data_IF_609902055050
#
_entry.id   IF_609902055050
#
_cell.length_a   1.000
_cell.length_b   1.000
_cell.length_c   1.000
_cell.angle_alpha   90.00
_cell.angle_beta   90.00
_cell.angle_gamma   90.00
#
_symmetry.space_group_name_H-M   'P 1'
#
loop_
_entity.id
_entity.type
_entity.pdbx_description
1 polymer ?
#
# COMPACT_ATOMS: atom_id res chain seq x y z
N UNK A 1 -29.14 13.76 18.79
CA UNK A 1 -28.00 13.47 17.78
C UNK A 1 -27.82 11.89 17.52
N UNK A 2 -27.87 11.25 17.15
CA UNK A 2 -27.59 9.57 17.27
C UNK A 2 -26.06 9.57 16.52
N UNK A 3 -24.79 9.83 17.50
CA UNK A 3 -23.44 9.17 17.06
C UNK A 3 -23.45 8.14 15.74
N UNK A 4 -23.82 7.73 14.78
CA UNK A 4 -23.22 6.42 14.32
C UNK A 4 -21.99 6.60 14.14
N UNK A 5 -21.37 4.95 15.03
CA UNK A 5 -20.38 4.84 14.70
C UNK A 5 -19.54 3.98 13.39
N UNK A 6 -18.67 4.30 13.12
CA UNK A 6 -18.22 3.57 11.62
C UNK A 6 -18.00 1.84 11.78
N UNK A 7 -18.32 1.17 12.94
CA UNK A 7 -18.40 0.21 13.35
C UNK A 7 -19.88 -0.35 12.94
N UNK A 8 -20.89 0.67 13.18
CA UNK A 8 -22.31 0.32 12.86
C UNK A 8 -22.71 0.27 11.27
N UNK A 9 -21.55 1.05 10.41
CA UNK A 9 -21.98 1.46 9.45
C UNK A 9 -21.58 -0.32 8.76
N UNK A 10 -20.67 -0.76 9.17
CA UNK A 10 -19.76 -2.14 8.45
C UNK A 10 -20.84 -3.03 8.87
N UNK A 11 -21.31 -2.77 10.14
CA UNK A 11 -22.10 -4.43 10.19
C UNK A 11 -23.27 -4.08 9.60
N UNK A 12 -23.96 -3.01 9.17
CA UNK A 12 -25.16 -3.04 8.13
C UNK A 12 -24.88 -3.53 7.01
N UNK A 13 -23.68 -3.31 6.42
CA UNK A 13 -23.09 -3.80 4.97
C UNK A 13 -22.88 -5.51 4.61
N UNK A 14 -22.68 -6.12 5.92
CA UNK A 14 -22.80 -7.57 5.96
C UNK A 14 -24.08 -8.46 5.79
N UNK A 15 -24.79 -8.02 6.40
CA UNK A 15 -26.84 -8.33 5.58
C UNK A 15 -27.53 -7.96 4.62
N UNK A 16 -26.50 -7.25 3.75
CA UNK A 16 -27.60 -6.89 2.23
C UNK A 16 -26.70 -7.77 1.16
N UNK A 17 -26.09 -8.97 1.67
CA UNK A 17 -26.29 -10.24 0.59
C UNK A 17 -26.46 -10.58 0.04
N UNK A 18 -27.51 -10.00 -0.82
CA UNK A 18 -29.00 -10.85 -1.19
C UNK A 18 -29.63 -9.85 -2.07
N UNK A 19 -29.10 -9.30 -3.03
CA UNK A 19 -29.62 -8.14 -3.74
C UNK A 19 -29.66 -8.70 -5.38
N UNK A 20 -30.62 -8.28 -6.52
CA UNK A 20 -30.17 -9.04 -7.49
C UNK A 20 -29.67 -8.97 -8.46
N UNK A 21 -29.53 -9.53 -9.46
CA UNK A 21 -28.61 -10.35 -10.49
C UNK A 21 -27.76 -8.87 -11.04
N UNK A 22 -26.74 -8.44 -10.90
CA UNK A 22 -26.12 -7.43 -10.72
C UNK A 22 -26.15 -7.09 -12.62
N UNK A 23 -27.02 -5.61 -12.79
CA UNK A 23 -27.06 -4.96 -13.91
C UNK A 23 -25.54 -4.91 -14.41
N UNK A 24 -25.35 -4.72 -15.57
CA UNK A 24 -24.08 -4.48 -16.03
C UNK A 24 -23.43 -3.00 -15.99
N UNK A 25 -22.73 -2.76 -15.38
CA UNK A 25 -22.11 -1.46 -14.90
C UNK A 25 -21.48 -1.48 -16.06
N UNK A 26 -21.65 -0.11 -16.65
CA UNK A 26 -20.92 1.04 -17.41
C UNK A 26 -19.52 0.27 -17.47
N UNK A 27 -18.93 -0.10 -18.26
CA UNK A 27 -17.16 -0.13 -18.01
C UNK A 27 -16.22 0.66 -17.35
N UNK A 28 -15.96 0.15 -16.23
CA UNK A 28 -14.97 1.46 -15.72
C UNK A 28 -13.79 1.37 -16.34
N UNK A 29 -13.41 2.32 -17.19
CA UNK A 29 -12.25 2.81 -17.70
C UNK A 29 -11.30 3.31 -16.28
N UNK A 30 -10.65 1.86 -15.69
CA UNK A 30 -9.71 2.22 -14.69
C UNK A 30 -8.45 2.03 -15.45
N UNK A 31 -7.72 3.34 -15.21
CA UNK A 31 -6.30 3.39 -16.16
C UNK A 31 -5.27 4.21 -15.42
N UNK A 32 -5.09 3.43 -14.52
CA UNK A 32 -4.17 4.20 -12.92
C UNK A 32 -3.18 2.70 -12.83
N UNK A 33 -2.27 3.14 -12.76
CA UNK A 33 -1.26 2.24 -11.62
C UNK A 33 -0.90 2.71 -10.48
N UNK A 34 -0.90 2.31 -9.50
CA UNK A 34 -1.18 2.31 -7.79
C UNK A 34 0.16 2.05 -7.19
N UNK A 35 0.99 0.83 -7.54
CA UNK A 35 1.70 0.56 -6.78
C UNK A 35 3.15 0.19 -8.28
N UNK A 36 3.78 1.37 -8.07
CA UNK A 36 5.22 1.44 -8.91
C UNK A 36 6.85 1.35 -7.69
N UNK A 37 7.22 0.90 -8.55
CA UNK A 37 8.69 1.08 -8.07
C UNK A 37 9.67 1.24 -8.87
N UNK A 38 10.53 2.21 -7.77
CA UNK A 38 11.69 3.17 -8.95
C UNK A 38 12.92 2.46 -8.10
N UNK A 39 14.37 3.41 -8.91
CA UNK A 39 15.62 3.09 -8.47
C UNK A 39 15.80 3.71 -6.73
N UNK A 40 15.10 3.93 -6.25
CA UNK A 40 14.60 4.53 -4.96
C UNK A 40 14.76 3.14 -3.64
N UNK A 41 14.23 2.09 -4.30
CA UNK A 41 14.23 0.70 -3.45
C UNK A 41 14.87 -0.14 -4.64
N UNK A 42 13.49 -1.10 -5.21
CA UNK A 42 14.05 -2.47 -6.30
C UNK A 42 13.81 -2.28 -7.47
N UNK A 43 13.28 -1.29 -7.76
CA UNK A 43 12.61 -0.33 -9.57
C UNK A 43 14.10 -0.53 -10.50
N UNK A 44 13.65 -0.60 -11.52
CA UNK A 44 14.72 -0.52 -12.23
C UNK A 44 15.11 0.64 -13.00
N UNK A 45 13.78 1.67 -13.01
CA UNK A 45 13.22 2.93 -13.45
C UNK A 45 13.04 4.27 -12.82
N UNK A 46 13.75 5.36 -13.56
CA UNK A 46 13.87 6.78 -12.23
C UNK A 46 12.40 6.79 -12.80
N UNK A 47 12.11 7.90 -11.53
CA UNK A 47 10.85 8.50 -11.24
C UNK A 47 10.50 9.52 -12.45
N UNK A 48 11.40 10.22 -13.33
CA UNK A 48 10.88 10.88 -14.62
C UNK A 48 10.72 10.07 -15.82
N UNK A 49 11.23 8.76 -15.64
CA UNK A 49 11.03 7.59 -16.35
C UNK A 49 9.55 7.12 -16.46
N UNK A 50 8.88 6.69 -15.39
CA UNK A 50 7.68 6.37 -14.77
C UNK A 50 6.84 7.46 -14.92
N UNK A 51 7.22 8.59 -14.83
CA UNK A 51 5.81 10.12 -15.79
C UNK A 51 5.92 9.56 -17.04
N UNK A 52 7.05 9.62 -17.86
CA UNK A 52 7.27 9.31 -19.77
C UNK A 52 6.08 8.13 -20.13
N UNK A 53 6.67 7.27 -19.20
CA UNK A 53 5.84 5.86 -19.49
C UNK A 53 4.14 6.07 -19.12
N UNK A 54 3.79 6.52 -18.03
CA UNK A 54 2.30 7.09 -18.15
C UNK A 54 1.94 7.49 -19.14
N UNK A 55 2.17 8.90 -19.26
CA UNK A 55 2.01 9.89 -20.32
C UNK A 55 1.98 8.69 -22.02
N UNK A 56 2.97 7.90 -21.69
CA UNK A 56 2.70 6.94 -23.21
C UNK A 56 1.91 6.19 -23.41
N UNK A 57 1.27 5.66 -22.30
CA UNK A 57 0.22 4.89 -22.01
C UNK A 57 -1.42 5.50 -21.45
N UNK A 58 -1.13 6.53 -21.95
CA UNK A 58 -2.41 7.73 -21.69
C UNK A 58 -3.15 7.15 -19.67
N UNK A 59 -2.30 6.94 -18.98
CA UNK A 59 -2.60 6.81 -17.24
C UNK A 59 -3.01 8.29 -17.00
N UNK A 60 -4.12 7.64 -16.30
CA UNK A 60 -4.67 8.69 -15.43
C UNK A 60 -4.25 9.17 -14.47
N UNK A 61 -3.86 8.31 -13.98
CA UNK A 61 -2.59 8.47 -12.58
C UNK A 61 -1.51 7.35 -12.39
N UNK A 62 -0.18 7.51 -11.88
CA UNK A 62 0.65 6.62 -11.13
C UNK A 62 0.73 7.08 -9.81
N UNK A 63 1.01 5.77 -8.68
CA UNK A 63 1.54 5.93 -7.73
C UNK A 63 3.27 5.79 -7.51
N UNK A 64 4.13 6.08 -7.06
CA UNK A 64 5.27 6.08 -6.71
C UNK A 64 5.36 5.39 -5.58
N UNK A 65 5.63 4.06 -5.32
CA UNK A 65 5.72 3.40 -3.87
C UNK A 65 6.87 2.88 -4.04
N UNK A 66 7.82 2.85 -3.59
CA UNK A 66 9.20 2.42 -2.97
C UNK A 66 8.80 2.17 -1.79
N UNK A 67 9.74 0.36 -1.52
CA UNK A 67 9.71 0.35 -0.06
C UNK A 67 10.29 0.65 0.83
N UNK A 68 9.65 0.99 2.02
CA UNK A 68 9.95 2.29 2.66
C UNK A 68 9.64 0.80 4.29
N UNK A 69 10.79 -0.10 3.94
CA UNK A 69 10.97 -1.36 4.89
C UNK A 69 12.41 -0.96 5.69
N UNK A 70 12.77 -1.67 6.47
CA UNK A 70 14.24 -1.61 7.14
C UNK A 70 14.95 -2.41 6.36
N UNK A 71 16.50 -1.65 6.14
CA UNK A 71 17.34 -1.84 4.91
C UNK A 71 17.02 -0.45 3.64
N UNK A 72 16.23 -0.27 3.52
CA UNK A 72 15.67 0.36 2.41
C UNK A 72 16.57 1.91 2.14
N UNK A 73 17.09 2.49 1.31
CA UNK A 73 17.39 3.79 1.24
C UNK A 73 16.59 4.77 2.08
N UNK A 74 15.40 4.86 1.72
CA UNK A 74 14.43 5.88 2.33
C UNK A 74 13.90 5.36 3.56
N UNK A 75 14.27 4.50 4.11
CA UNK A 75 13.91 4.02 5.52
C UNK A 75 15.04 4.30 6.72
N UNK A 76 16.42 3.92 6.35
CA UNK A 76 17.38 4.88 6.95
C UNK A 76 17.97 6.01 6.99
N UNK A 77 17.13 6.82 5.69
CA UNK A 77 18.02 8.27 5.65
C UNK A 77 16.90 9.39 5.53
N UNK A 78 16.33 10.11 6.40
CA UNK A 78 15.59 11.26 6.32
C UNK A 78 15.76 11.63 4.98
N UNK A 79 17.35 12.17 4.78
CA UNK A 79 17.77 13.19 3.53
C UNK A 79 17.19 12.60 2.42
N UNK A 80 17.45 11.09 2.39
CA UNK A 80 17.32 9.83 1.23
C UNK A 80 15.43 10.04 1.31
N UNK A 81 14.68 10.10 2.14
CA UNK A 81 14.03 10.26 1.99
C UNK A 81 12.97 11.71 1.72
N UNK A 82 13.28 12.76 2.30
CA UNK A 82 13.18 14.13 2.01
C UNK A 82 13.46 14.33 0.22
N UNK A 83 14.69 13.60 -0.18
CA UNK A 83 14.87 13.38 -2.01
C UNK A 83 14.17 13.03 -2.30
N UNK A 84 13.59 11.67 -2.16
CA UNK A 84 12.76 10.81 -2.79
C UNK A 84 11.35 11.59 -3.01
N UNK A 85 10.48 12.50 -1.82
CA UNK A 85 9.72 13.36 -1.93
C UNK A 85 9.69 14.19 -2.60
N UNK A 86 11.18 15.43 -3.13
CA UNK A 86 11.00 16.20 -3.49
C UNK A 86 11.63 15.92 -4.98
N UNK A 87 12.24 15.06 -5.73
CA UNK A 87 11.68 14.37 -6.79
C UNK A 87 10.42 13.88 -7.43
N UNK A 88 9.72 13.20 -6.47
CA UNK A 88 8.31 12.97 -7.06
C UNK A 88 7.90 14.76 -7.34
N UNK A 89 7.70 15.38 -5.98
CA UNK A 89 7.33 17.48 -6.52
C UNK A 89 7.52 17.82 -7.90
N UNK A 90 8.94 17.58 -7.90
CA UNK A 90 9.26 18.29 -9.24
C UNK A 90 8.94 17.75 -10.52
N UNK A 91 9.21 16.37 -10.72
CA UNK A 91 8.57 15.58 -11.74
C UNK A 91 7.05 15.53 -12.15
N UNK A 92 5.91 15.87 -10.91
CA UNK A 92 4.88 16.12 -11.13
C UNK A 92 4.59 17.88 -11.31
N UNK A 93 5.43 18.58 -10.66
CA UNK A 93 5.14 20.31 -10.83
C UNK A 93 4.93 20.49 -12.22
N UNK A 94 6.39 19.23 -12.99
CA UNK A 94 6.60 20.12 -14.21
C UNK A 94 5.58 19.44 -15.18
N UNK A 95 4.42 18.73 -15.03
CA UNK A 95 3.64 18.34 -16.11
C UNK A 95 2.06 18.53 -15.49
N UNK A 96 0.99 18.36 -16.01
CA UNK A 96 -0.43 18.17 -15.80
C UNK A 96 -1.08 16.78 -16.21
N UNK A 97 -0.58 16.10 -17.30
CA UNK A 97 -0.88 15.02 -17.70
C UNK A 97 -1.49 14.18 -17.32
N UNK A 98 -0.91 13.48 -16.38
CA UNK A 98 -0.99 12.26 -15.42
C UNK A 98 -0.82 12.82 -13.79
N UNK A 99 -1.79 12.27 -12.87
CA UNK A 99 -1.71 12.46 -11.64
C UNK A 99 -0.88 11.41 -10.90
N UNK A 100 0.78 12.31 -10.67
CA UNK A 100 1.54 11.51 -9.78
C UNK A 100 1.55 11.50 -7.95
N UNK A 101 1.18 10.50 -7.51
CA UNK A 101 1.51 10.40 -5.87
C UNK A 101 2.33 9.96 -4.86
N UNK A 102 2.68 10.87 -4.11
CA UNK A 102 3.90 10.80 -3.76
C UNK A 102 2.78 8.86 -2.20
N UNK A 103 4.36 8.13 -3.15
CA UNK A 103 3.64 7.02 -1.99
C UNK A 103 4.60 6.21 -1.53
N UNK A 104 4.72 5.26 -0.50
CA UNK A 104 5.85 4.25 -0.37
C UNK A 104 4.96 3.03 0.47
N UNK A 105 5.85 1.87 -0.09
CA UNK A 105 4.76 0.32 0.56
C UNK A 105 5.96 0.29 2.14
N UNK A 106 5.30 0.29 2.62
CA UNK A 106 5.52 -0.09 4.07
C UNK A 106 5.41 -1.93 4.00
N UNK A 107 6.11 -2.17 5.60
CA UNK A 107 6.00 -3.58 5.51
C UNK A 107 5.45 -4.02 6.83
N UNK A 108 4.33 -5.41 7.02
CA UNK A 108 3.75 -5.33 8.34
C UNK A 108 5.01 -6.11 9.03
N UNK A 109 5.78 -5.49 10.34
CA UNK A 109 6.38 -5.92 11.16
C UNK A 109 6.59 -7.12 11.78
N UNK A 110 4.73 -7.43 12.46
CA UNK A 110 4.65 -8.40 12.92
C UNK A 110 2.97 -8.71 12.93
N UNK A 111 2.21 -9.92 13.83
CA UNK A 111 1.13 -10.13 13.82
C UNK A 111 -0.02 -9.11 14.45
N UNK A 112 1.16 -7.93 14.93
CA UNK A 112 0.11 -6.89 15.80
C UNK A 112 -0.70 -5.52 14.77
N UNK A 113 -0.11 -5.92 13.95
CA UNK A 113 -0.39 -4.65 12.56
C UNK A 113 0.69 -3.26 12.97
N UNK A 114 1.72 -3.67 13.57
CA UNK A 114 2.58 -2.52 13.38
C UNK A 114 3.50 -2.36 12.30
N UNK A 115 3.49 -1.66 11.63
CA UNK A 115 4.15 -1.31 10.36
C UNK A 115 5.52 -0.51 9.91
N UNK A 116 6.10 -0.91 9.20
CA UNK A 116 7.59 -0.27 8.68
C UNK A 116 7.57 1.47 9.01
N UNK A 117 6.01 2.20 8.13
CA UNK A 117 6.05 3.62 8.18
C UNK A 117 5.55 4.25 9.82
N UNK A 118 6.02 4.53 10.23
CA UNK A 118 5.20 5.66 11.35
C UNK A 118 4.07 6.68 10.84
N UNK A 119 3.42 7.37 11.21
CA UNK A 119 2.52 8.59 11.14
C UNK A 119 2.97 9.85 10.82
N UNK A 120 3.84 10.22 11.41
CA UNK A 120 4.64 11.36 10.58
C UNK A 120 5.37 10.96 9.46
N UNK A 121 6.00 10.19 8.77
CA UNK A 121 6.28 9.87 7.43
C UNK A 121 5.25 9.79 6.96
N UNK A 122 3.83 8.39 6.92
CA UNK A 122 3.49 8.68 6.40
C UNK A 122 2.31 9.88 6.12
N UNK A 123 2.44 11.26 6.83
CA UNK A 123 1.53 12.50 7.23
C UNK A 123 2.08 13.47 5.88
N UNK A 124 3.04 12.86 5.05
CA UNK A 124 3.84 13.50 3.79
C UNK A 124 3.94 13.14 2.50
N UNK A 125 2.86 11.53 2.74
CA UNK A 125 2.61 10.68 1.69
C UNK A 125 1.23 11.02 1.21
N UNK A 126 0.81 10.83 0.06
CA UNK A 126 -1.13 10.45 -0.24
C UNK A 126 -1.33 9.14 -0.72
N UNK A 127 -0.11 7.73 -0.52
CA UNK A 127 -1.08 6.89 -0.88
C UNK A 127 0.28 5.69 -0.18
N UNK A 128 -0.56 5.09 0.95
CA UNK A 128 0.48 4.28 2.02
C UNK A 128 0.07 3.12 1.47
N UNK A 129 0.88 1.87 1.04
CA UNK A 129 0.58 0.56 1.19
C UNK A 129 1.37 -0.29 1.55
N UNK A 130 0.69 -1.24 2.63
CA UNK A 130 1.48 -2.31 2.89
C UNK A 130 1.59 -3.77 2.53
N UNK A 131 2.51 -4.34 2.76
CA UNK A 131 2.82 -5.82 2.22
C UNK A 131 3.09 -6.48 3.46
N UNK A 132 2.92 -8.22 3.24
CA UNK A 132 2.83 -9.01 4.00
C UNK A 132 3.89 -9.74 4.12
N UNK A 133 5.06 -9.36 4.15
CA UNK A 133 6.76 -9.57 3.15
C UNK A 133 7.40 -10.45 3.81
N UNK A 134 8.75 -10.79 4.02
CA UNK A 134 9.78 -11.19 4.89
C UNK A 134 10.33 -10.61 5.54
N UNK A 135 9.50 -9.50 6.26
CA UNK A 135 10.51 -9.13 7.50
C UNK A 135 9.07 -9.22 8.60
N UNK A 136 7.70 -9.53 8.23
CA UNK A 136 6.90 -10.28 9.42
C UNK A 136 6.57 -10.87 10.16
N UNK A 137 7.02 -10.61 11.05
CA UNK A 137 7.18 -11.77 12.47
C UNK A 137 6.56 -12.29 12.98
N UNK A 138 6.52 -13.77 13.29
CA UNK A 138 5.41 -14.45 13.28
C UNK A 138 4.87 -15.11 12.28
N UNK A 139 4.75 -14.89 10.84
CA UNK A 139 4.23 -15.10 10.08
C UNK A 139 5.72 -15.44 8.85
N UNK A 140 5.66 -14.43 8.10
CA UNK A 140 6.59 -15.25 7.11
C UNK A 140 8.23 -14.86 7.47
N UNK A 141 8.56 -14.27 8.77
CA UNK A 141 9.85 -14.17 9.41
C UNK A 141 9.45 -15.03 10.57
N UNK A 142 10.08 -16.03 10.92
CA UNK A 142 10.18 -17.32 12.01
C UNK A 142 8.58 -17.42 11.99
N UNK A 143 8.00 -18.07 10.79
CA UNK A 143 7.06 -18.93 10.57
C UNK A 143 6.85 -19.95 11.81
N UNK A 144 5.48 -19.83 12.30
CA UNK A 144 5.46 -20.92 13.09
C UNK A 144 5.21 -22.24 12.27
N UNK A 145 5.83 -23.36 13.03
CA UNK A 145 5.71 -24.48 12.43
C UNK A 145 4.01 -25.32 12.85
N UNK A 146 3.23 -24.86 13.21
CA UNK A 146 1.80 -25.06 13.24
C UNK A 146 1.00 -24.82 12.51
N UNK A 147 0.09 -24.91 11.55
CA UNK A 147 -0.22 -24.65 10.79
C UNK A 147 -1.58 -23.45 10.92
N UNK A 148 -2.10 -23.98 12.54
CA UNK A 148 -3.55 -23.33 12.88
C UNK A 148 -3.52 -21.58 13.22
N UNK A 149 -1.89 -21.67 14.21
CA UNK A 149 -0.83 -20.45 14.62
C UNK A 149 -0.43 -19.74 13.47
N UNK A 150 -0.35 -19.90 12.12
CA UNK A 150 0.46 -19.59 11.47
C UNK A 150 -1.12 -18.96 10.39
N UNK A 151 -2.18 -19.72 10.45
CA UNK A 151 -3.22 -19.05 9.64
C UNK A 151 -4.08 -17.69 10.64
N UNK A 152 -3.55 -18.16 11.72
CA UNK A 152 -4.06 -17.06 12.72
C UNK A 152 -3.46 -15.83 12.96
N UNK A 153 -2.17 -15.84 13.00
CA UNK A 153 -0.99 -14.71 12.82
C UNK A 153 -1.54 -14.11 11.80
N UNK A 154 -1.74 -14.50 10.47
CA UNK A 154 -2.07 -14.08 8.96
C UNK A 154 -3.28 -13.26 8.93
N UNK A 155 -3.93 -13.53 9.93
CA UNK A 155 -5.19 -13.04 9.96
C UNK A 155 -5.33 -12.00 11.35
N UNK A 156 -4.47 -12.04 12.23
CA UNK A 156 -4.22 -11.06 13.19
C UNK A 156 -3.17 -9.89 12.40
N UNK A 157 -2.35 -10.17 11.27
CA UNK A 157 -2.05 -8.96 10.72
C UNK A 157 -2.52 -8.17 9.97
N UNK A 158 -3.68 -9.15 8.91
CA UNK A 158 -4.73 -8.37 8.33
C UNK A 158 -5.62 -7.41 8.89
N UNK A 159 -6.13 -7.79 9.94
CA UNK A 159 -7.04 -7.18 11.14
C UNK A 159 -6.21 -6.13 11.60
N UNK A 160 -5.17 -6.43 12.33
CA UNK A 160 -4.36 -4.96 12.75
C UNK A 160 -3.88 -4.12 11.51
N UNK A 161 -3.44 -4.45 10.27
CA UNK A 161 -2.96 -3.15 8.78
C UNK A 161 -4.15 -2.58 8.92
N UNK A 162 -5.85 -3.50 9.10
CA UNK A 162 -6.94 -2.84 8.94
C UNK A 162 -6.95 -1.73 9.77
N UNK A 163 -6.92 -1.28 11.08
CA UNK A 163 -6.97 -0.73 11.93
C UNK A 163 -5.86 0.61 11.88
N UNK A 164 -4.75 0.13 11.23
CA UNK A 164 -3.86 1.72 10.79
C UNK A 164 -4.65 2.31 10.45
N UNK A 165 -4.95 3.64 10.83
CA UNK A 165 -5.35 5.25 10.45
C UNK A 165 -5.06 5.53 8.96
N UNK A 166 -3.70 5.48 8.56
CA UNK A 166 -2.99 6.42 7.76
C UNK A 166 -2.76 5.35 6.43
N UNK A 167 -3.21 3.74 6.38
CA UNK A 167 -2.90 2.60 5.49
C UNK A 167 -3.97 2.86 4.47
N UNK A 168 -4.11 3.42 3.41
CA UNK A 168 -4.71 3.26 2.02
C UNK A 168 -4.99 1.94 0.99
N UNK A 169 -4.24 1.20 1.28
CA UNK A 169 -4.08 -0.54 0.78
C UNK A 169 -3.01 -1.44 1.27
N UNK A 170 -3.74 -2.54 1.25
CA UNK A 170 -3.20 -3.79 1.41
C UNK A 170 -2.60 -4.46 0.14
N UNK A 171 -0.94 -4.56 0.02
CA UNK A 171 0.06 -5.03 -1.60
C UNK A 171 -0.36 -6.41 -1.36
N UNK A 172 -0.57 -6.93 -2.92
CA UNK A 172 -0.61 -8.41 -3.05
C UNK A 172 -1.06 -9.22 -1.96
N UNK A 173 -1.98 -9.62 -1.22
CA UNK A 173 -2.65 -9.95 0.21
C UNK A 173 -2.65 -10.67 0.20
N UNK A 174 -1.99 -11.76 -0.94
CA UNK A 174 -2.56 -13.08 -0.60
C UNK A 174 -1.10 -13.92 -1.46
N UNK A 175 0.14 -13.35 -1.63
CA UNK A 175 1.23 -13.61 -1.55
C UNK A 175 1.89 -13.94 0.12
N UNK A 176 0.93 -15.33 0.57
CA UNK A 176 1.05 -16.03 2.09
C UNK A 176 1.75 -17.31 1.28
N UNK A 177 2.26 -17.64 0.07
CA UNK A 177 2.16 -18.94 -0.66
C UNK A 177 4.08 -19.64 -0.55
N UNK A 178 4.85 -18.39 -0.51
CA UNK A 178 6.41 -18.42 -0.40
C UNK A 178 6.63 -18.52 0.51
N UNK A 179 6.73 -19.38 1.28
CA UNK A 179 7.33 -19.76 2.50
C UNK A 179 8.35 -20.85 2.21
N UNK A 180 9.24 -20.35 2.43
CA UNK A 180 10.53 -21.33 1.71
C UNK A 180 11.19 -21.94 3.35
#
# INVERSE_FOLDING_TARGET
MAVSTRRQFLQASVTAAAGPSATSRPAVHINHDLHTHTIYSDGASTIPLHVLEARAFELDAIAITDHYTPGSKIYESQTDFDRYLAEIERERSAQQDVIVLKGAEATALDATGRISIDAQHAAQLEWVLCDLGGLSEGTLRKTPSDKQTYIENVVKTYLGLCDVEYLDAIAHPFNTGNTR
#
